data_IF_719939177591
#
_entry.id   IF_719939177591
#
_cell.length_a   1.000
_cell.length_b   1.000
_cell.length_c   1.000
_cell.angle_alpha   90.00
_cell.angle_beta   90.00
_cell.angle_gamma   90.00
#
_symmetry.space_group_name_H-M   'P 1'
#
loop_
_entity.id
_entity.type
_entity.pdbx_description
1 polymer ?
#
# COMPACT_ATOMS: atom_id res chain seq x y z
N UNK A 1 -35.05 -38.27 41.57
CA UNK A 1 -36.71 -38.01 41.94
C UNK A 1 -35.77 -38.73 43.94
N UNK A 2 -36.31 -38.14 44.78
CA UNK A 2 -37.24 -37.02 45.21
C UNK A 2 -35.93 -35.67 46.19
N UNK A 3 -36.27 -34.76 46.26
CA UNK A 3 -37.02 -33.95 46.98
C UNK A 3 -36.55 -33.73 49.10
N UNK A 4 -36.46 -32.50 49.47
CA UNK A 4 -36.68 -31.42 49.30
C UNK A 4 -36.43 -30.94 50.53
N UNK A 5 -35.70 -29.60 50.45
CA UNK A 5 -35.73 -27.62 51.32
C UNK A 5 -35.87 -27.65 52.49
N UNK A 6 -34.79 -26.72 53.24
CA UNK A 6 -35.78 -25.96 54.44
C UNK A 6 -34.45 -25.07 54.42
N UNK A 7 -34.04 -23.62 54.14
CA UNK A 7 -35.05 -22.12 54.15
C UNK A 7 -34.60 -21.23 55.61
N UNK A 8 -34.11 -20.19 55.04
CA UNK A 8 -34.28 -18.70 56.49
C UNK A 8 -32.87 -18.19 56.57
N UNK A 9 -32.64 -17.22 56.45
CA UNK A 9 -32.71 -16.01 55.86
C UNK A 9 -31.53 -15.02 56.77
N UNK A 10 -31.40 -13.74 56.34
CA UNK A 10 -30.25 -13.10 56.19
C UNK A 10 -30.54 -11.60 57.31
N UNK A 11 -29.40 -11.16 58.09
CA UNK A 11 -29.89 -10.27 58.92
C UNK A 11 -29.15 -8.92 58.60
N UNK A 12 -29.88 -7.86 58.52
CA UNK A 12 -29.89 -6.32 58.53
C UNK A 12 -28.92 -5.82 59.49
N UNK A 13 -28.23 -4.61 59.52
CA UNK A 13 -28.76 -3.24 60.51
C UNK A 13 -28.46 -1.92 58.93
N UNK A 14 -28.26 -1.97 58.30
CA UNK A 14 -29.36 0.48 58.98
C UNK A 14 -27.66 0.75 59.43
N UNK A 15 -27.70 2.24 59.35
CA UNK A 15 -27.71 2.78 58.44
C UNK A 15 -27.41 4.98 58.90
N UNK A 16 -27.19 5.21 58.23
CA UNK A 16 -27.52 6.79 58.19
C UNK A 16 -26.65 7.54 57.12
N UNK A 17 -27.38 7.97 56.43
CA UNK A 17 -27.72 9.69 56.22
C UNK A 17 -26.97 10.42 56.91
N UNK A 18 -26.58 11.51 55.75
CA UNK A 18 -26.52 13.00 56.56
C UNK A 18 -26.14 13.96 54.94
N UNK A 19 -27.61 13.89 54.08
CA UNK A 19 -27.63 15.11 53.28
C UNK A 19 -27.91 16.42 54.47
N UNK A 20 -26.62 16.86 53.97
CA UNK A 20 -26.76 18.83 53.78
C UNK A 20 -26.33 19.59 52.76
N UNK A 21 -27.98 19.55 52.13
CA UNK A 21 -27.97 20.82 50.88
C UNK A 21 -27.63 22.67 51.75
N UNK A 22 -27.52 23.05 50.74
CA UNK A 22 -27.58 24.99 51.00
C UNK A 22 -26.37 25.82 50.89
N UNK A 23 -25.84 26.55 49.96
CA UNK A 23 -26.65 27.74 48.71
C UNK A 23 -25.36 28.38 48.60
N UNK A 24 -25.53 28.70 47.00
CA UNK A 24 -25.23 29.82 46.81
C UNK A 24 -23.64 30.72 46.97
N UNK A 25 -22.58 30.62 45.99
CA UNK A 25 -21.21 31.39 45.84
C UNK A 25 -21.51 31.85 44.67
N UNK A 26 -21.55 32.72 43.87
CA UNK A 26 -21.68 33.42 42.33
C UNK A 26 -19.93 33.94 42.74
N UNK A 27 -19.56 33.52 41.38
CA UNK A 27 -18.32 34.37 40.98
C UNK A 27 -18.59 34.08 40.06
N UNK A 28 -19.05 35.26 39.28
CA UNK A 28 -18.33 35.77 37.68
C UNK A 28 -16.96 35.98 37.48
N UNK A 29 -16.32 35.60 36.42
CA UNK A 29 -15.13 35.91 36.07
C UNK A 29 -15.37 35.62 34.46
N UNK A 30 -15.74 36.54 33.48
CA UNK A 30 -15.42 36.71 31.94
C UNK A 30 -14.38 36.53 31.44
N UNK A 31 -14.14 35.61 29.92
CA UNK A 31 -13.04 36.34 29.20
C UNK A 31 -11.76 35.50 28.66
N UNK A 32 -11.78 34.47 28.35
CA UNK A 32 -11.15 34.59 26.94
C UNK A 32 -11.72 33.47 26.44
N UNK A 33 -13.09 33.57 25.70
CA UNK A 33 -13.54 32.65 24.42
C UNK A 33 -12.87 33.02 23.36
N UNK A 34 -11.28 32.88 23.35
CA UNK A 34 -11.16 32.54 21.87
C UNK A 34 -10.86 31.80 20.82
N UNK A 35 -12.08 32.01 19.91
CA UNK A 35 -12.71 30.96 19.06
C UNK A 35 -11.37 29.93 18.48
N UNK A 36 -11.60 28.99 18.67
CA UNK A 36 -10.84 27.84 18.24
C UNK A 36 -11.75 27.56 16.71
N UNK A 37 -11.47 28.32 15.59
CA UNK A 37 -11.87 28.47 14.71
C UNK A 37 -11.72 27.34 14.17
N UNK A 38 -12.35 25.96 13.99
CA UNK A 38 -12.12 24.99 13.10
C UNK A 38 -12.16 25.14 11.80
N UNK A 39 -10.93 25.47 11.24
CA UNK A 39 -10.58 25.64 9.93
C UNK A 39 -11.50 24.52 8.89
N UNK A 40 -12.22 24.90 8.67
CA UNK A 40 -12.62 24.06 7.46
C UNK A 40 -11.35 23.82 6.60
N UNK A 41 -10.57 22.61 6.84
CA UNK A 41 -10.13 21.75 5.66
C UNK A 41 -11.28 21.58 4.92
N UNK A 42 -11.02 22.84 3.85
CA UNK A 42 -12.19 21.88 2.61
C UNK A 42 -11.40 20.54 2.40
N UNK A 43 -12.54 19.73 2.90
CA UNK A 43 -12.16 17.91 2.58
C UNK A 43 -12.04 18.21 1.29
N UNK A 44 -10.72 17.51 0.69
CA UNK A 44 -9.90 17.60 -0.64
C UNK A 44 -11.00 17.03 -1.01
N UNK A 45 -11.76 17.61 -2.21
CA UNK A 45 -13.09 17.30 -3.06
C UNK A 45 -11.88 15.89 -3.75
N UNK A 46 -11.73 14.55 -3.86
CA UNK A 46 -11.28 13.56 -4.42
C UNK A 46 -11.72 13.55 -5.75
N UNK A 47 -10.63 13.40 -6.83
CA UNK A 47 -11.02 12.93 -8.33
C UNK A 47 -11.87 11.64 -8.25
N UNK A 48 -12.80 11.39 -8.36
CA UNK A 48 -14.10 10.85 -8.22
C UNK A 48 -14.12 10.07 -9.79
N UNK A 49 -14.09 8.85 -10.28
CA UNK A 49 -14.16 7.64 -11.32
C UNK A 49 -15.53 7.07 -10.71
N UNK A 50 -16.28 7.14 -12.00
CA UNK A 50 -17.46 6.40 -11.68
C UNK A 50 -17.43 5.06 -12.97
N UNK A 51 -17.59 5.61 -14.29
CA UNK A 51 -16.55 5.22 -15.66
C UNK A 51 -18.05 4.83 -16.05
N UNK A 52 -18.80 5.49 -16.81
CA UNK A 52 -20.18 5.36 -17.39
C UNK A 52 -19.72 5.33 -19.05
N UNK A 53 -18.54 5.15 -19.29
CA UNK A 53 -18.37 5.32 -20.87
C UNK A 53 -17.53 3.95 -20.82
N UNK A 54 -18.08 3.54 -22.06
CA UNK A 54 -17.14 2.08 -22.37
C UNK A 54 -15.46 1.87 -23.04
N UNK A 55 -15.81 3.12 -22.98
CA UNK A 55 -14.05 3.51 -23.84
C UNK A 55 -12.82 4.01 -22.49
N UNK A 56 -13.24 4.36 -21.30
CA UNK A 56 -12.47 4.49 -20.30
C UNK A 56 -11.34 5.39 -20.15
N UNK A 57 -11.73 6.58 -21.03
CA UNK A 57 -10.84 7.47 -21.31
C UNK A 57 -11.12 8.73 -20.49
N UNK A 58 -9.67 9.67 -20.16
CA UNK A 58 -9.86 10.43 -19.00
C UNK A 58 -10.49 11.20 -19.42
N UNK A 59 -10.38 11.94 -20.97
CA UNK A 59 -10.64 13.24 -21.42
C UNK A 59 -12.38 12.66 -21.29
N UNK A 60 -13.33 11.97 -21.32
CA UNK A 60 -14.27 11.85 -21.35
C UNK A 60 -15.61 12.37 -20.11
N UNK A 61 -16.11 13.51 -20.19
CA UNK A 61 -16.65 13.79 -19.02
C UNK A 61 -17.07 12.93 -18.35
N UNK A 62 -18.32 11.85 -18.62
CA UNK A 62 -18.56 10.88 -18.27
C UNK A 62 -18.22 9.57 -17.51
N UNK A 63 -17.16 9.71 -17.34
CA UNK A 63 -16.31 9.04 -16.63
C UNK A 63 -15.99 9.07 -15.02
N UNK A 64 -16.60 10.62 -14.72
CA UNK A 64 -16.27 11.46 -13.79
C UNK A 64 -17.47 11.54 -13.31
N UNK A 65 -17.45 11.21 -11.86
CA UNK A 65 -18.89 11.90 -11.21
C UNK A 65 -19.18 12.91 -11.12
N UNK A 66 -20.72 13.24 -11.42
CA UNK A 66 -20.50 14.99 -11.86
C UNK A 66 -20.64 15.39 -13.37
N UNK A 67 -20.22 14.07 -13.95
CA UNK A 67 -20.25 14.05 -15.38
C UNK A 67 -19.20 15.78 -16.03
N UNK A 68 -18.24 15.95 -15.10
CA UNK A 68 -17.48 17.02 -15.68
C UNK A 68 -15.81 16.33 -15.54
N UNK A 69 -15.50 17.01 -16.50
CA UNK A 69 -13.55 16.48 -16.41
C UNK A 69 -13.09 17.40 -15.20
N UNK A 70 -12.71 16.52 -14.22
CA UNK A 70 -11.80 17.22 -13.34
C UNK A 70 -10.84 18.16 -13.98
N UNK A 71 -9.98 19.38 -13.08
CA UNK A 71 -8.96 19.72 -12.93
C UNK A 71 -7.61 18.68 -11.80
N UNK A 72 -6.44 18.11 -12.56
CA UNK A 72 -5.45 17.42 -11.56
C UNK A 72 -4.64 18.20 -11.18
N UNK A 73 -5.04 18.43 -9.74
CA UNK A 73 -3.55 18.87 -9.21
C UNK A 73 -3.23 18.75 -7.73
N UNK A 74 -2.07 18.49 -6.95
CA UNK A 74 -2.12 18.33 -5.90
C UNK A 74 -2.83 19.09 -4.21
N UNK A 75 -3.69 19.73 -5.22
CA UNK A 75 -4.65 20.33 -4.07
C UNK A 75 -6.62 19.37 -4.57
N UNK A 76 -6.36 18.86 -5.76
CA UNK A 76 -7.52 18.42 -6.28
C UNK A 76 -7.67 16.64 -5.06
N UNK A 77 -7.02 16.61 -4.18
CA UNK A 77 -7.05 15.24 -3.89
C UNK A 77 -6.52 14.08 -4.12
N UNK A 78 -7.37 13.02 -3.95
CA UNK A 78 -6.55 11.64 -4.52
C UNK A 78 -7.65 11.10 -6.45
N UNK A 79 -6.97 10.47 -6.72
CA UNK A 79 -7.35 9.97 -7.84
C UNK A 79 -8.13 8.89 -7.40
N UNK A 80 -9.50 8.75 -7.09
CA UNK A 80 -10.37 7.50 -6.38
C UNK A 80 -11.42 6.66 -7.51
N UNK A 81 -10.79 5.37 -7.53
CA UNK A 81 -11.94 4.53 -8.88
C UNK A 81 -12.77 3.66 -7.71
N UNK A 82 -13.95 4.29 -7.49
CA UNK A 82 -15.18 3.81 -7.20
C UNK A 82 -15.87 2.47 -7.59
N UNK A 83 -16.08 3.30 -9.07
CA UNK A 83 -17.48 2.03 -9.55
C UNK A 83 -16.55 1.99 -11.22
N UNK A 84 -17.32 1.00 -11.69
CA UNK A 84 -17.64 0.97 -13.16
C UNK A 84 -19.03 1.13 -13.47
N UNK A 85 -19.61 2.11 -13.25
CA UNK A 85 -21.37 1.45 -14.11
C UNK A 85 -21.48 0.73 -15.55
N UNK A 86 -20.35 0.93 -16.31
CA UNK A 86 -20.50 0.45 -17.65
C UNK A 86 -19.78 -0.33 -17.54
N UNK A 87 -20.65 -1.85 -17.20
CA UNK A 87 -20.00 -3.23 -17.28
C UNK A 87 -18.61 -3.51 -18.86
N UNK A 88 -18.91 -2.94 -19.86
CA UNK A 88 -17.97 -2.92 -21.10
C UNK A 88 -16.95 -1.95 -20.49
N UNK A 89 -16.97 -1.34 -19.97
CA UNK A 89 -15.58 -0.75 -19.94
C UNK A 89 -14.59 -1.49 -19.30
N UNK A 90 -13.15 -2.02 -20.16
CA UNK A 90 -12.09 -2.98 -19.79
C UNK A 90 -10.95 -2.17 -19.16
N UNK A 91 -10.92 -1.12 -19.20
CA UNK A 91 -9.43 -0.60 -19.02
C UNK A 91 -10.03 1.03 -18.96
N UNK A 92 -9.05 1.50 -18.15
CA UNK A 92 -9.14 3.12 -17.39
C UNK A 92 -7.58 3.43 -18.26
N UNK A 93 -8.42 4.46 -19.29
CA UNK A 93 -7.12 5.30 -20.56
C UNK A 93 -6.99 6.71 -20.24
N UNK A 94 -5.45 6.66 -19.62
CA UNK A 94 -4.93 8.59 -19.57
C UNK A 94 -4.74 8.91 -20.50
N UNK A 95 -5.41 9.70 -21.24
CA UNK A 95 -5.26 10.45 -22.59
C UNK A 95 -5.36 12.15 -22.39
N UNK A 96 -4.98 12.43 -21.25
CA UNK A 96 -4.94 13.67 -20.95
C UNK A 96 -3.24 14.40 -21.96
N UNK A 97 -3.49 15.90 -22.46
CA UNK A 97 -2.06 16.34 -23.29
C UNK A 97 -1.10 16.36 -22.57
N UNK A 98 -0.87 16.38 -21.14
CA UNK A 98 0.38 16.34 -20.34
C UNK A 98 0.38 15.65 -18.99
N UNK A 99 1.52 15.97 -18.54
CA UNK A 99 1.20 14.96 -17.01
C UNK A 99 0.25 16.04 -16.07
N UNK A 100 -0.34 15.46 -15.21
CA UNK A 100 -1.20 15.58 -14.10
C UNK A 100 -0.28 15.51 -12.75
N UNK A 101 -1.26 16.37 -11.95
CA UNK A 101 -0.45 15.88 -10.34
C UNK A 101 -1.85 15.47 -9.45
N UNK A 102 -1.69 14.19 -8.66
CA UNK A 102 -2.98 13.95 -7.88
C UNK A 102 -2.26 13.53 -6.78
N UNK A 103 -2.41 13.57 -4.95
CA UNK A 103 -2.19 12.70 -4.24
C UNK A 103 -2.10 11.18 -4.63
N UNK A 104 -3.08 10.65 -4.13
CA UNK A 104 -2.55 8.86 -4.33
C UNK A 104 -3.72 8.59 -4.89
N UNK A 105 -3.32 7.47 -5.82
CA UNK A 105 -3.94 6.67 -6.87
C UNK A 105 -4.87 5.40 -6.14
N UNK A 106 -6.03 5.39 -6.01
CA UNK A 106 -6.49 4.28 -5.22
C UNK A 106 -7.67 3.76 -6.25
N UNK A 107 -7.82 2.56 -5.99
CA UNK A 107 -8.96 1.25 -6.10
C UNK A 107 -9.77 0.95 -4.95
N UNK A 108 -10.65 1.51 -4.79
CA UNK A 108 -11.73 1.28 -3.76
C UNK A 108 -12.38 0.18 -3.67
N UNK A 109 -12.59 -0.62 -2.16
CA UNK A 109 -12.97 -1.92 -1.66
C UNK A 109 -14.48 -2.11 -2.45
N UNK A 110 -15.10 -1.33 -3.02
CA UNK A 110 -16.24 -1.35 -4.31
C UNK A 110 -15.99 -1.55 -5.93
N UNK A 111 -14.79 -1.22 -6.11
CA UNK A 111 -14.07 -1.65 -7.47
C UNK A 111 -14.48 -3.28 -7.36
N UNK A 112 -15.19 -3.19 -8.66
CA UNK A 112 -15.89 -4.56 -9.22
C UNK A 112 -15.10 -5.53 -10.19
N UNK A 113 -14.52 -5.07 -10.87
CA UNK A 113 -13.84 -5.87 -11.83
C UNK A 113 -12.19 -5.91 -11.91
N UNK A 114 -11.99 -6.72 -12.50
CA UNK A 114 -10.12 -6.60 -12.86
C UNK A 114 -9.76 -5.72 -13.72
N UNK A 115 -8.71 -4.97 -13.83
CA UNK A 115 -8.53 -3.70 -14.42
C UNK A 115 -7.36 -3.53 -14.65
N UNK A 116 -6.98 -2.58 -16.36
CA UNK A 116 -6.40 -2.38 -16.54
C UNK A 116 -5.78 -0.71 -16.41
N UNK A 117 -4.79 0.12 -15.80
CA UNK A 117 -4.78 1.37 -16.18
C UNK A 117 -3.78 1.77 -17.26
N UNK A 118 -4.23 2.43 -18.20
CA UNK A 118 -3.27 2.39 -19.78
C UNK A 118 -3.24 3.70 -19.82
N UNK A 119 -2.00 4.40 -20.10
CA UNK A 119 -1.74 5.90 -20.93
C UNK A 119 -1.54 6.15 -22.53
N UNK A 120 -1.29 7.35 -22.67
CA UNK A 120 -1.31 7.71 -24.18
C UNK A 120 0.54 7.84 -24.08
N UNK A 121 1.40 7.64 -23.01
CA UNK A 121 2.59 8.65 -23.13
C UNK A 121 2.72 9.49 -22.30
N UNK A 122 2.20 10.06 -21.82
CA UNK A 122 1.96 11.15 -20.90
C UNK A 122 1.82 10.42 -19.39
N UNK A 123 1.92 10.50 -18.31
CA UNK A 123 1.62 10.32 -16.67
C UNK A 123 1.11 10.71 -15.73
N UNK A 124 1.03 10.62 -14.46
CA UNK A 124 0.61 10.78 -13.59
C UNK A 124 1.59 10.81 -12.68
N UNK A 125 1.71 12.11 -12.10
CA UNK A 125 2.57 12.59 -10.74
C UNK A 125 1.55 12.15 -9.37
N UNK A 126 1.95 10.96 -8.65
CA UNK A 126 1.87 10.98 -7.37
C UNK A 126 2.44 11.35 -6.20
N UNK A 127 1.88 11.99 -5.08
CA UNK A 127 2.58 12.66 -4.01
C UNK A 127 3.42 10.70 -3.29
N UNK A 128 2.39 9.60 -2.54
CA UNK A 128 2.98 9.05 -1.92
C UNK A 128 2.37 8.20 -2.30
N UNK A 129 1.00 7.49 -2.69
CA UNK A 129 0.58 5.76 -2.66
C UNK A 129 0.08 5.76 -3.93
N UNK A 130 -0.25 4.35 -4.50
CA UNK A 130 -0.59 3.76 -4.95
C UNK A 130 -1.22 1.99 -4.55
N UNK A 131 -2.56 2.56 -4.57
CA UNK A 131 -2.95 1.46 -3.24
C UNK A 131 -4.20 0.92 -3.92
N UNK A 132 -4.35 -0.60 -3.94
CA UNK A 132 -5.29 -1.65 -4.22
C UNK A 132 -5.99 -2.34 -3.48
N UNK A 133 -7.24 -1.58 -2.46
CA UNK A 133 -8.17 -1.32 -1.75
C UNK A 133 -8.99 -2.74 -2.12
N UNK A 134 -8.87 -3.03 -3.75
CA UNK A 134 -10.73 -3.88 -4.79
C UNK A 134 -10.21 -5.35 -4.41
N UNK A 135 -10.88 -6.13 -4.14
CA UNK A 135 -10.63 -7.31 -4.50
C UNK A 135 -10.29 -7.92 -5.24
N UNK A 136 -10.24 -6.96 -6.77
CA UNK A 136 -9.50 -7.58 -8.38
C UNK A 136 -8.38 -7.29 -8.77
N UNK A 137 -7.55 -7.92 -9.17
CA UNK A 137 -6.57 -7.94 -9.91
C UNK A 137 -6.53 -6.23 -10.53
N UNK A 138 -5.74 -5.40 -9.94
CA UNK A 138 -5.10 -4.02 -10.57
C UNK A 138 -4.10 -4.15 -11.66
N UNK A 139 -3.85 -3.77 -12.62
CA UNK A 139 -2.40 -3.85 -13.71
C UNK A 139 -2.23 -2.63 -14.02
N UNK A 140 -1.30 -1.70 -13.82
CA UNK A 140 -0.47 -0.92 -14.62
C UNK A 140 -0.02 -1.40 -15.42
N UNK A 141 -0.51 -1.45 -16.77
CA UNK A 141 -0.26 -1.51 -18.23
C UNK A 141 0.37 -0.46 -18.61
N UNK A 142 0.62 0.38 -19.46
CA UNK A 142 1.20 1.19 -20.55
C UNK A 142 1.76 2.72 -19.52
N UNK A 143 0.87 3.02 -18.76
CA UNK A 143 0.52 3.83 -18.13
C UNK A 143 2.19 4.49 -17.35
N UNK A 144 2.30 5.75 -17.48
CA UNK A 144 3.76 6.87 -16.49
C UNK A 144 3.31 6.91 -15.38
N UNK A 145 3.94 6.34 -14.62
CA UNK A 145 3.51 7.12 -13.13
C UNK A 145 4.79 7.61 -12.61
N UNK A 146 5.24 8.78 -11.93
CA UNK A 146 6.21 9.31 -11.05
C UNK A 146 5.70 10.06 -9.98
N UNK A 147 6.18 8.62 -8.35
CA UNK A 147 5.76 8.83 -7.06
C UNK A 147 6.74 9.80 -6.51
N UNK A 148 6.77 9.96 -5.27
CA UNK A 148 7.45 10.79 -4.11
C UNK A 148 7.32 12.00 -4.25
N UNK A 149 6.16 12.75 -4.76
CA UNK A 149 5.85 14.01 -5.16
C UNK A 149 5.57 14.56 -4.07
N UNK A 150 4.91 16.41 -3.95
CA UNK A 150 4.77 17.59 -3.12
C UNK A 150 4.76 17.07 -1.76
N UNK A 151 5.59 16.47 -1.73
CA UNK A 151 6.76 16.54 -0.24
C UNK A 151 7.57 14.90 0.80
N UNK A 152 6.64 13.90 -0.06
CA UNK A 152 6.36 12.60 -0.10
C UNK A 152 7.90 12.31 0.79
N UNK A 153 8.19 11.30 1.77
CA UNK A 153 9.55 10.49 1.89
C UNK A 153 9.59 9.63 1.10
N UNK A 154 8.37 9.12 0.73
CA UNK A 154 8.54 7.47 0.24
C UNK A 154 7.73 7.36 -1.08
N UNK A 155 7.41 6.20 -1.63
CA UNK A 155 6.46 5.52 -2.70
C UNK A 155 5.74 4.70 -2.23
N UNK A 156 4.79 4.32 -2.03
CA UNK A 156 4.26 3.02 -1.51
C UNK A 156 3.09 2.30 -2.59
N UNK A 157 3.69 1.59 -2.38
CA UNK A 157 2.94 0.18 -3.71
C UNK A 157 2.15 -0.41 -2.55
N UNK A 158 0.78 -0.42 -2.61
CA UNK A 158 -0.16 -1.53 -2.22
C UNK A 158 -0.91 -2.25 -2.59
N UNK A 159 -0.48 -3.85 -2.55
CA UNK A 159 -1.57 -4.31 -2.76
C UNK A 159 -2.34 -5.15 -1.26
N UNK A 160 -3.71 -3.81 -1.48
CA UNK A 160 -4.08 -4.28 -0.03
C UNK A 160 -5.06 -5.46 0.22
N UNK A 161 -6.00 -5.24 -0.61
CA UNK A 161 -6.84 -6.62 -0.94
C UNK A 161 -6.91 -7.14 -2.20
N UNK A 162 -5.92 -6.67 -2.99
CA UNK A 162 -5.83 -7.40 -4.57
C UNK A 162 -4.96 -7.29 -5.19
N UNK A 163 -4.23 -7.85 -6.19
CA UNK A 163 -3.47 -8.02 -6.46
C UNK A 163 -2.95 -6.66 -7.22
N UNK A 164 -1.67 -6.16 -7.28
CA UNK A 164 -1.19 -4.81 -7.96
C UNK A 164 -0.36 -5.60 -8.79
N UNK A 165 -0.04 -5.07 -10.22
CA UNK A 165 0.92 -5.31 -11.48
C UNK A 165 1.13 -4.24 -11.97
N UNK A 166 3.14 -3.86 -12.12
CA UNK A 166 3.19 -2.79 -11.96
C UNK A 166 4.08 -3.24 -13.96
N UNK A 167 3.73 -2.72 -14.73
CA UNK A 167 4.09 -3.05 -16.22
C UNK A 167 4.44 -1.19 -16.83
N UNK A 168 3.94 -0.58 -16.77
CA UNK A 168 4.05 1.06 -16.98
C UNK A 168 5.77 1.60 -16.13
N UNK A 169 5.97 2.74 -16.58
CA UNK A 169 6.94 3.15 -16.02
C UNK A 169 6.78 3.85 -14.64
N UNK A 170 7.74 3.43 -13.57
CA UNK A 170 7.84 3.86 -12.69
C UNK A 170 8.77 5.00 -11.99
N UNK A 171 8.68 6.23 -12.65
CA UNK A 171 9.51 7.00 -12.21
C UNK A 171 9.95 7.60 -10.15
N UNK A 172 11.09 7.88 -9.99
CA UNK A 172 10.93 8.30 -8.29
C UNK A 172 12.35 9.04 -8.83
N UNK A 173 11.88 10.83 -9.48
CA UNK A 173 12.67 11.80 -9.39
C UNK A 173 13.33 12.09 -7.83
N UNK A 174 12.55 12.09 -7.06
CA UNK A 174 13.25 12.52 -5.48
C UNK A 174 14.08 11.57 -5.37
N UNK A 175 13.92 10.19 -5.34
CA UNK A 175 14.91 9.11 -4.82
C UNK A 175 15.12 8.87 -3.43
N UNK A 176 13.48 8.89 -3.34
CA UNK A 176 13.05 8.17 -1.83
C UNK A 176 12.86 6.69 -1.73
N UNK A 177 12.72 6.13 -0.67
CA UNK A 177 12.76 4.34 -0.49
C UNK A 177 10.97 4.39 -1.32
N UNK A 178 11.30 3.24 -1.37
CA UNK A 178 9.89 2.03 -1.65
C UNK A 178 9.41 1.55 -0.64
N UNK A 179 8.15 1.36 -0.13
CA UNK A 179 7.84 0.68 0.62
C UNK A 179 6.19 0.09 0.26
N UNK A 180 6.30 -1.06 0.45
CA UNK A 180 4.65 -2.25 0.50
C UNK A 180 4.08 -2.09 1.58
N UNK A 181 2.58 -1.96 1.78
CA UNK A 181 1.76 -2.24 2.85
C UNK A 181 0.54 -2.92 2.36
N UNK A 182 -0.04 -3.79 3.22
CA UNK A 182 -0.83 -4.74 2.89
C UNK A 182 -1.23 -5.83 4.12
N UNK A 183 -1.90 -6.38 4.34
CA UNK A 183 -2.18 -7.44 5.29
C UNK A 183 -2.88 -8.50 4.85
N UNK A 184 -2.73 -8.91 3.82
CA UNK A 184 -3.83 -10.00 3.17
C UNK A 184 -2.82 -11.25 2.37
N UNK A 185 -1.64 -10.68 2.40
CA UNK A 185 -0.57 -11.67 1.25
C UNK A 185 -1.33 -11.64 -0.06
N UNK A 186 -1.30 -10.76 -0.62
CA UNK A 186 -1.45 -9.98 -2.08
C UNK A 186 -0.35 -10.13 -2.39
N UNK A 187 -0.27 -9.84 -3.77
CA UNK A 187 0.62 -9.88 -4.58
C UNK A 187 1.24 -9.10 -5.37
N UNK A 188 2.30 -8.16 -5.50
CA UNK A 188 2.86 -6.90 -5.95
C UNK A 188 3.36 -7.24 -6.75
N UNK A 189 3.71 -7.49 -8.32
CA UNK A 189 3.93 -8.34 -9.24
C UNK A 189 4.73 -6.70 -9.51
N UNK A 190 6.28 -6.37 -9.39
CA UNK A 190 7.08 -5.40 -9.88
C UNK A 190 7.91 -5.80 -11.63
N UNK A 191 7.38 -5.36 -12.91
CA UNK A 191 7.44 -5.99 -13.69
C UNK A 191 8.10 -4.73 -14.96
N UNK A 192 8.65 -3.71 -14.22
CA UNK A 192 9.53 -2.56 -14.69
C UNK A 192 10.41 -2.62 -13.98
N UNK A 193 11.51 -1.62 -13.91
CA UNK A 193 12.76 -1.11 -13.20
C UNK A 193 11.80 -0.20 -12.48
N UNK A 194 12.41 0.20 -11.32
CA UNK A 194 12.09 1.08 -9.94
C UNK A 194 13.05 2.25 -10.38
N UNK A 195 12.24 2.92 -10.66
CA UNK A 195 13.03 4.76 -11.02
C UNK A 195 14.04 5.27 -9.69
N UNK A 196 14.44 5.92 -9.60
CA UNK A 196 15.28 6.51 -8.93
C UNK A 196 16.91 6.30 -9.15
N UNK A 197 17.58 6.23 -8.16
CA UNK A 197 19.33 6.26 -8.60
C UNK A 197 19.25 4.80 -8.83
N UNK A 198 20.72 4.51 -8.92
CA UNK A 198 21.32 3.28 -9.06
C UNK A 198 21.48 2.31 -7.37
N UNK A 199 21.05 2.61 -6.56
CA UNK A 199 20.88 1.94 -5.42
C UNK A 199 19.14 2.10 -4.91
N UNK A 200 18.91 1.33 -4.77
CA UNK A 200 16.82 1.29 -4.26
C UNK A 200 16.93 0.75 -3.26
N UNK A 201 16.39 1.36 -1.72
CA UNK A 201 15.69 1.04 -0.77
C UNK A 201 14.38 0.29 -0.45
N UNK A 202 14.31 -0.48 -0.32
CA UNK A 202 12.94 -1.30 -0.65
C UNK A 202 12.52 -1.77 1.07
N UNK A 203 11.45 -1.35 1.66
CA UNK A 203 10.92 -1.92 2.97
C UNK A 203 9.34 -3.03 2.12
N UNK A 204 9.00 -4.31 2.70
CA UNK A 204 8.09 -4.82 2.93
C UNK A 204 7.58 -4.82 4.46
N UNK A 205 6.13 -4.30 4.51
CA UNK A 205 6.37 -3.37 6.28
C UNK A 205 4.94 -4.11 6.65
N UNK A 206 4.36 -4.59 6.13
CA UNK A 206 3.39 -5.30 6.29
C UNK A 206 2.97 -6.90 5.41
N UNK A 207 2.02 -8.02 5.76
CA UNK A 207 2.09 -8.96 5.17
C UNK A 207 1.40 -9.22 3.72
N UNK A 208 2.57 -8.79 2.99
CA UNK A 208 2.35 -8.74 1.19
C UNK A 208 3.75 -9.39 0.79
N UNK A 209 3.27 -9.99 -0.30
CA UNK A 209 4.51 -10.70 -1.42
C UNK A 209 4.49 -9.58 -1.97
N UNK A 210 5.98 -9.67 -2.86
CA UNK A 210 6.39 -8.68 -3.65
C UNK A 210 7.65 -9.28 -4.82
N UNK A 211 7.20 -9.09 -5.86
CA UNK A 211 7.36 -10.17 -6.68
C UNK A 211 8.44 -9.46 -8.01
N UNK A 212 9.98 -8.99 -8.01
CA UNK A 212 10.55 -8.35 -9.30
C UNK A 212 10.88 -9.76 -10.25
N UNK A 213 10.15 -9.24 -11.48
CA UNK A 213 10.16 -10.10 -12.69
C UNK A 213 10.86 -9.30 -13.85
N UNK A 214 11.12 -7.56 -14.08
CA UNK A 214 11.82 -7.11 -14.86
C UNK A 214 13.27 -7.12 -14.11
N UNK A 215 14.39 -7.21 -15.38
CA UNK A 215 15.67 -6.98 -15.05
C UNK A 215 15.32 -5.37 -14.13
N UNK A 216 16.45 -5.30 -12.90
CA UNK A 216 16.21 -4.09 -12.00
C UNK A 216 17.59 -3.57 -12.40
N UNK A 217 18.15 -2.39 -12.85
CA UNK A 217 19.24 -1.35 -12.70
C UNK A 217 19.65 -1.33 -10.92
N UNK A 218 19.37 -2.74 -10.29
CA UNK A 218 19.44 -2.47 -8.46
C UNK A 218 21.21 -2.36 -8.33
N UNK A 219 21.90 -1.28 -8.02
CA UNK A 219 23.10 -1.40 -7.10
C UNK A 219 23.61 -2.63 -6.01
N UNK A 220 24.90 -2.51 -6.15
CA UNK A 220 25.49 -2.95 -4.85
C UNK A 220 25.07 -2.58 -3.55
N UNK A 221 24.85 -1.53 -3.42
CA UNK A 221 24.30 -1.35 -1.85
C UNK A 221 22.68 -0.98 -2.08
N UNK A 222 21.81 -1.62 -2.57
CA UNK A 222 21.30 -1.37 -2.58
C UNK A 222 20.15 -2.32 -0.98
N UNK A 223 19.01 -1.93 -0.16
CA UNK A 223 18.77 -2.80 0.58
C UNK A 223 17.53 -3.08 0.61
N UNK A 224 17.15 -4.36 0.88
CA UNK A 224 15.58 -5.09 1.16
C UNK A 224 15.63 -5.30 2.39
N UNK A 225 14.61 -4.65 2.99
CA UNK A 225 13.89 -5.17 4.52
C UNK A 225 12.91 -6.01 4.61
N UNK A 226 12.64 -6.76 4.80
CA UNK A 226 11.52 -7.64 5.03
C UNK A 226 10.82 -7.57 6.01
N UNK A 227 9.91 -6.73 6.56
CA UNK A 227 9.60 -6.74 8.08
C UNK A 227 8.53 -7.91 8.26
N UNK A 228 7.67 -8.31 7.33
CA UNK A 228 6.86 -9.21 7.32
C UNK A 228 6.50 -9.80 6.27
N UNK A 229 6.46 -10.51 5.66
CA UNK A 229 5.70 -10.86 4.23
C UNK A 229 6.97 -11.56 3.38
N UNK A 230 6.52 -11.79 2.12
CA UNK A 230 7.52 -12.60 1.08
C UNK A 230 8.33 -11.86 0.02
N UNK A 231 9.38 -11.29 0.08
CA UNK A 231 10.12 -11.03 -1.13
C UNK A 231 10.81 -12.52 -2.47
N UNK A 232 9.96 -12.05 -3.25
CA UNK A 232 10.30 -13.09 -4.27
C UNK A 232 11.57 -12.12 -5.68
N UNK A 233 12.32 -12.66 -6.09
CA UNK A 233 13.06 -12.38 -6.99
C UNK A 233 13.38 -13.32 -8.50
N UNK A 234 12.43 -13.26 -9.26
CA UNK A 234 12.33 -13.85 -10.50
C UNK A 234 14.22 -13.86 -11.68
N UNK A 235 14.31 -14.48 -12.40
CA UNK A 235 14.80 -14.41 -13.49
C UNK A 235 15.42 -13.35 -13.91
N UNK A 236 14.40 -12.67 -14.31
CA UNK A 236 14.41 -11.29 -14.92
C UNK A 236 14.95 -10.49 -14.01
N UNK A 237 15.03 -10.55 -12.56
CA UNK A 237 14.66 -9.71 -11.71
C UNK A 237 16.61 -9.63 -11.55
N UNK A 238 17.48 -8.66 -11.63
CA UNK A 238 19.34 -8.86 -10.84
C UNK A 238 19.30 -8.54 -9.31
N UNK A 239 20.26 -9.75 -9.00
CA UNK A 239 20.53 -9.75 -7.96
C UNK A 239 21.83 -9.16 -8.23
N UNK A 240 22.54 -7.95 -7.44
CA UNK A 240 24.23 -7.37 -7.76
C UNK A 240 24.27 -7.50 -6.39
N UNK A 241 25.93 -7.77 -6.43
CA UNK A 241 27.24 -8.35 -5.91
C UNK A 241 26.91 -7.16 -4.37
N UNK A 242 26.96 -7.43 -3.60
CA UNK A 242 26.87 -6.63 -1.96
C UNK A 242 25.68 -6.58 -2.06
N UNK A 243 24.32 -6.77 -2.78
CA UNK A 243 23.20 -6.85 -2.29
C UNK A 243 22.68 -6.76 -0.55
N UNK A 244 21.54 -6.26 0.13
CA UNK A 244 21.69 -6.42 1.55
C UNK A 244 20.21 -6.64 1.34
N UNK A 245 19.68 -8.20 2.07
CA UNK A 245 18.62 -8.32 2.20
C UNK A 245 18.40 -8.90 4.03
N UNK A 246 17.15 -7.66 4.41
CA UNK A 246 16.79 -7.72 6.06
C UNK A 246 15.79 -8.31 6.39
N UNK A 247 15.84 -9.91 6.67
CA UNK A 247 14.86 -10.73 7.18
C UNK A 247 14.53 -10.60 8.56
N UNK A 248 12.86 -10.11 9.04
CA UNK A 248 12.22 -10.90 10.17
C UNK A 248 12.84 -9.46 10.91
N UNK A 249 12.52 -8.14 10.68
CA UNK A 249 12.25 -7.11 11.83
C UNK A 249 10.99 -7.22 13.00
N UNK A 250 10.11 -7.49 12.22
CA UNK A 250 8.96 -7.37 13.45
C UNK A 250 8.23 -9.04 13.79
N UNK A 251 8.29 -10.02 12.57
CA UNK A 251 8.09 -11.17 12.48
C UNK A 251 8.69 -12.22 11.75
N UNK A 252 9.45 -13.06 12.40
CA UNK A 252 10.43 -13.76 11.74
C UNK A 252 9.89 -14.89 11.22
N UNK A 253 8.96 -15.86 11.44
CA UNK A 253 8.22 -16.54 11.01
C UNK A 253 7.35 -16.10 9.46
N UNK A 254 6.90 -14.64 9.25
CA UNK A 254 6.47 -14.48 8.03
C UNK A 254 7.71 -14.04 7.13
N UNK A 255 8.63 -13.29 7.60
CA UNK A 255 9.43 -12.98 6.88
C UNK A 255 10.10 -13.95 5.88
N UNK A 256 10.16 -14.09 4.34
CA UNK A 256 10.85 -14.82 3.53
C UNK A 256 11.24 -14.39 2.30
N UNK A 257 11.99 -14.87 1.81
CA UNK A 257 13.05 -14.70 0.48
C UNK A 257 13.31 -16.20 -0.23
N UNK A 258 12.73 -15.87 -1.59
CA UNK A 258 12.31 -16.71 -2.70
C UNK A 258 13.29 -16.69 -3.37
N UNK A 259 14.00 -17.38 -4.32
CA UNK A 259 14.65 -17.09 -5.56
C UNK A 259 13.78 -17.56 -6.54
N UNK A 260 12.99 -17.24 -7.66
CA UNK A 260 11.72 -18.25 -8.93
C UNK A 260 12.48 -17.98 -10.33
N UNK A 261 12.73 -19.51 -10.71
CA UNK A 261 13.28 -20.11 -11.76
C UNK A 261 14.49 -20.94 -11.80
N UNK A 262 14.89 -20.99 -12.91
CA UNK A 262 16.08 -21.87 -12.98
C UNK A 262 17.75 -21.42 -12.76
N UNK A 263 17.69 -20.12 -12.86
CA UNK A 263 19.04 -19.60 -12.59
C UNK A 263 20.45 -19.91 -11.54
N UNK A 264 21.20 -20.58 -12.37
CA UNK A 264 22.29 -20.40 -11.44
C UNK A 264 22.89 -19.06 -11.22
N UNK A 265 22.47 -18.74 -10.31
CA UNK A 265 22.82 -17.29 -9.68
C UNK A 265 23.57 -17.53 -8.67
N UNK A 266 24.99 -17.08 -9.09
CA UNK A 266 26.26 -16.43 -8.41
C UNK A 266 26.66 -15.22 -7.90
N UNK A 267 25.86 -14.13 -7.24
CA UNK A 267 25.86 -13.21 -6.71
C UNK A 267 26.36 -13.04 -5.38
N UNK A 268 27.25 -12.91 -4.76
CA UNK A 268 27.43 -12.73 -3.23
C UNK A 268 26.25 -11.66 -2.09
N UNK A 269 25.32 -12.16 -2.06
CA UNK A 269 24.37 -11.21 -1.42
C UNK A 269 24.41 -11.71 0.68
N UNK A 270 24.14 -10.13 0.80
CA UNK A 270 24.09 -10.75 2.68
C UNK A 270 22.71 -10.71 3.10
N UNK A 271 22.10 -12.15 3.49
CA UNK A 271 21.45 -12.11 4.12
C UNK A 271 20.91 -12.11 6.07
N UNK A 272 20.78 -11.06 6.17
CA UNK A 272 20.86 -10.97 7.96
C UNK A 272 19.43 -11.15 8.30
N UNK A 273 20.08 -12.20 9.24
CA UNK A 273 18.83 -12.58 10.46
C UNK A 273 18.70 -11.83 11.30
N UNK A 274 17.55 -10.80 11.48
CA UNK A 274 17.31 -10.34 13.09
C UNK A 274 16.60 -10.50 13.63
N UNK A 275 16.62 -11.81 13.86
CA UNK A 275 16.15 -12.37 15.00
C UNK A 275 15.28 -13.70 14.30
N UNK A 276 14.92 -15.32 15.24
CA UNK A 276 14.12 -15.93 14.59
C UNK A 276 14.35 -17.34 13.53
N UNK A 277 13.49 -17.68 13.08
CA UNK A 277 14.02 -18.66 11.84
C UNK A 277 13.88 -17.73 11.09
N UNK A 278 14.50 -17.87 9.81
CA UNK A 278 13.75 -17.86 8.60
C UNK A 278 13.95 -18.51 7.28
N UNK A 279 13.03 -18.47 6.47
CA UNK A 279 12.89 -18.92 4.96
C UNK A 279 13.79 -18.69 3.76
N UNK A 280 14.34 -18.97 3.38
CA UNK A 280 15.27 -19.04 2.09
C UNK A 280 14.58 -19.64 1.43
N UNK A 281 14.44 -19.68 -0.02
CA UNK A 281 13.92 -21.17 -0.68
C UNK A 281 14.16 -20.72 -2.19
N UNK A 282 13.49 -21.74 -2.87
CA UNK A 282 13.53 -21.18 -4.37
C UNK A 282 12.01 -22.21 -4.82
N UNK A 283 11.24 -20.77 -5.43
CA UNK A 283 9.74 -21.23 -5.81
C UNK A 283 10.11 -21.68 -7.45
N UNK A 284 10.38 -23.04 -8.03
CA UNK A 284 10.70 -24.15 -8.73
C UNK A 284 9.56 -23.55 -9.87
N UNK A 285 9.91 -24.47 -11.52
CA UNK A 285 8.95 -24.97 -11.98
C UNK A 285 9.62 -26.37 -12.80
N UNK A 286 9.85 -26.88 -11.98
CA UNK A 286 10.38 -28.61 -11.96
C UNK A 286 11.65 -28.54 -12.08
N UNK A 287 12.22 -29.30 -11.51
CA UNK A 287 14.00 -30.07 -11.32
C UNK A 287 14.96 -29.59 -11.39
N UNK A 288 15.37 -28.33 -11.58
CA UNK A 288 16.80 -27.70 -10.87
C UNK A 288 16.68 -28.11 -9.52
N UNK A 289 18.35 -27.78 -9.27
CA UNK A 289 18.85 -28.03 -7.80
C UNK A 289 19.26 -26.78 -8.04
N UNK A 290 18.48 -25.48 -7.17
CA UNK A 290 19.23 -24.25 -6.83
C UNK A 290 20.02 -23.95 -6.12
N UNK A 291 21.15 -23.75 -6.73
CA UNK A 291 22.47 -23.64 -5.76
C UNK A 291 23.31 -21.92 -5.51
N UNK A 292 22.46 -22.11 -3.91
CA UNK A 292 22.43 -20.52 -3.21
C UNK A 292 24.30 -20.18 -3.14
N UNK A 293 24.69 -19.24 -3.83
CA UNK A 293 25.83 -18.25 -3.05
C UNK A 293 26.14 -17.23 -2.19
N UNK A 294 26.19 -17.44 -1.01
CA UNK A 294 26.42 -16.12 -0.81
C UNK A 294 26.55 -16.18 0.52
N UNK A 295 26.75 -15.48 1.91
CA UNK A 295 27.19 -15.13 3.09
C UNK A 295 25.47 -14.86 3.99
N UNK A 296 25.24 -15.88 4.74
CA UNK A 296 24.67 -15.89 5.31
C UNK A 296 25.22 -15.27 6.87
N UNK A 297 24.65 -14.53 7.13
CA UNK A 297 24.66 -13.51 8.46
C UNK A 297 24.32 -13.75 9.81
N UNK A 298 24.47 -14.24 11.02
CA UNK A 298 23.83 -13.88 11.93
C UNK A 298 24.30 -12.65 12.62
#
# INVERSE_FOLDING_TARGET
MPRLTKFFAPTSRRGRSLLHRRLLGSLFFWGCTAGCALVPGTARADINWDGDNAAGNFSFANNWYGDTVPSASFAAGNLVFNYRNNASQTSQYYDWGSWANINDIIWETTWGANTTLNGNGNGLNFNQRLENRSSFAVTIGSMNLSGAKNGATQIELNPVNGDLTLNGNLYNDNNVAYRTYGGNSKLLTVNTSLGGNSNVSYAIEGYSKVYFTAAQGIGGSSTFDVKTGELWIGTGGSLTNGMRINLGLNDANTAKFYLTGTANDSHNINVLNNGGTKVIGTLGSGGAANTFSGNITN
#
